data_IF_095546837952
#
_entry.id   IF_095546837952
#
_cell.length_a   1.000
_cell.length_b   1.000
_cell.length_c   1.000
_cell.angle_alpha   90.00
_cell.angle_beta   90.00
_cell.angle_gamma   90.00
#
_symmetry.space_group_name_H-M   'P 1'
#
loop_
_entity.id
_entity.type
_entity.pdbx_description
1 polymer ?
#
# COMPACT_ATOMS: atom_id res chain seq x y z
N UNK A 1 15.58 -12.06 13.30
CA UNK A 1 16.30 -11.16 13.28
C UNK A 1 18.27 -11.23 14.15
N UNK A 2 17.98 -12.62 14.73
CA UNK A 2 19.36 -13.04 15.32
C UNK A 2 20.27 -13.76 13.88
N UNK A 3 19.53 -14.42 12.53
CA UNK A 3 19.99 -14.96 12.09
C UNK A 3 20.36 -14.15 10.96
N UNK A 4 19.93 -12.97 10.84
CA UNK A 4 20.32 -12.50 9.59
C UNK A 4 21.68 -11.33 10.19
N UNK A 5 21.57 -10.84 11.62
CA UNK A 5 22.51 -10.28 11.93
C UNK A 5 24.34 -11.30 11.69
N UNK A 6 24.12 -12.57 11.40
CA UNK A 6 25.05 -12.88 11.06
C UNK A 6 25.35 -13.29 9.61
N UNK A 7 24.55 -12.72 8.98
CA UNK A 7 24.51 -12.85 7.08
C UNK A 7 25.23 -11.37 7.02
N UNK A 8 26.31 -12.00 6.03
CA UNK A 8 27.54 -11.08 5.64
C UNK A 8 26.10 -10.80 4.81
N UNK A 9 26.13 -9.25 4.26
CA UNK A 9 25.16 -7.80 3.25
C UNK A 9 25.78 -8.70 1.83
N UNK A 10 26.85 -9.18 1.49
CA UNK A 10 26.87 -9.27 0.54
C UNK A 10 26.56 -10.07 -0.36
N UNK A 11 25.71 -11.02 0.46
CA UNK A 11 24.53 -12.29 0.29
C UNK A 11 23.27 -11.58 -0.53
N UNK A 12 23.20 -10.28 -0.15
CA UNK A 12 21.73 -9.54 -0.61
C UNK A 12 21.96 -9.16 -1.71
N UNK A 13 23.05 -9.38 -2.42
CA UNK A 13 23.19 -9.03 -3.85
C UNK A 13 22.19 -9.99 -4.52
N UNK A 14 22.34 -10.84 -4.27
CA UNK A 14 21.64 -11.67 -4.62
C UNK A 14 20.47 -11.64 -4.88
N UNK A 15 19.24 -11.36 -3.65
CA UNK A 15 18.40 -10.45 -4.13
C UNK A 15 17.88 -9.49 -5.36
N UNK A 16 19.10 -8.92 -6.06
CA UNK A 16 18.80 -8.56 -7.21
C UNK A 16 18.14 -8.97 -8.56
N UNK A 17 18.87 -10.52 -8.09
CA UNK A 17 17.70 -11.71 -9.07
C UNK A 17 16.45 -11.75 -8.88
N UNK A 18 16.00 -11.48 -7.61
CA UNK A 18 14.62 -11.91 -7.33
C UNK A 18 13.83 -11.16 -8.08
N UNK A 19 14.67 -9.70 -7.64
CA UNK A 19 13.36 -8.54 -8.70
C UNK A 19 12.77 -8.68 -10.07
N UNK A 20 13.69 -9.39 -11.05
CA UNK A 20 12.58 -9.57 -12.26
C UNK A 20 12.04 -11.25 -12.15
N UNK A 21 12.65 -11.92 -11.15
CA UNK A 21 11.42 -13.30 -10.80
C UNK A 21 10.40 -12.99 -10.45
N UNK A 22 10.30 -11.28 -9.29
CA UNK A 22 8.69 -11.46 -8.81
C UNK A 22 8.26 -10.71 -9.35
N UNK A 23 8.76 -9.67 -10.64
CA UNK A 23 7.98 -8.89 -11.49
C UNK A 23 7.23 -9.34 -12.40
N UNK A 24 8.18 -10.68 -12.58
CA UNK A 24 6.74 -12.02 -13.56
C UNK A 24 6.04 -12.76 -12.84
N UNK A 25 6.55 -13.30 -11.89
CA UNK A 25 5.21 -13.26 -10.43
C UNK A 25 4.01 -12.58 -10.44
N UNK A 26 4.43 -11.25 -10.56
CA UNK A 26 3.60 -9.96 -10.01
C UNK A 26 2.70 -10.05 -11.53
N UNK A 27 2.81 -9.88 -12.57
CA UNK A 27 2.71 -9.94 -13.71
C UNK A 27 1.33 -11.19 -13.78
N UNK A 28 1.65 -12.37 -13.38
CA UNK A 28 1.14 -13.99 -13.76
C UNK A 28 -0.06 -13.95 -12.50
N UNK A 29 0.07 -13.22 -11.47
CA UNK A 29 -0.69 -13.16 -10.66
C UNK A 29 -2.13 -12.71 -10.92
N UNK A 30 -2.62 -12.15 -11.17
CA UNK A 30 -4.03 -11.52 -12.01
C UNK A 30 -4.97 -12.52 -12.64
N UNK A 31 -3.59 -13.45 -13.66
CA UNK A 31 -4.28 -13.98 -14.54
C UNK A 31 -4.30 -16.20 -13.79
N UNK A 32 -3.57 -16.38 -12.99
CA UNK A 32 -3.51 -17.50 -12.30
C UNK A 32 -3.68 -17.70 -10.87
N UNK A 33 -3.67 -16.06 -10.04
CA UNK A 33 -3.92 -16.15 -8.68
C UNK A 33 -5.13 -16.65 -8.52
N UNK A 34 -5.13 -16.97 -6.57
CA UNK A 34 -6.25 -17.36 -5.61
C UNK A 34 -7.16 -16.11 -5.52
N UNK A 35 -8.12 -16.02 -5.92
CA UNK A 35 -8.96 -14.78 -5.27
C UNK A 35 -9.43 -14.92 -3.76
N UNK A 36 -8.82 -13.50 -3.25
CA UNK A 36 -9.69 -13.49 -1.48
C UNK A 36 -10.12 -12.08 -1.47
N UNK A 37 -11.68 -11.75 -1.35
CA UNK A 37 -12.13 -10.73 -1.39
C UNK A 37 -11.67 -9.83 -2.30
N UNK A 38 -12.20 -10.29 -3.77
CA UNK A 38 -12.50 -10.16 -4.84
C UNK A 38 -11.21 -9.37 -5.40
N UNK A 39 -9.98 -10.12 -5.07
CA UNK A 39 -8.78 -9.79 -5.62
C UNK A 39 -7.65 -11.00 -5.61
N UNK A 40 -7.15 -11.51 -6.98
CA UNK A 40 -6.05 -12.60 -7.02
C UNK A 40 -5.02 -11.75 -6.24
N UNK A 41 -4.71 -12.35 -5.23
CA UNK A 41 -3.27 -11.85 -4.57
C UNK A 41 -2.25 -12.90 -3.94
N UNK A 42 -3.04 -14.19 -4.56
CA UNK A 42 -2.28 -15.20 -3.41
C UNK A 42 -1.79 -16.17 -5.15
N UNK A 43 -0.65 -16.94 -5.15
CA UNK A 43 -0.57 -17.96 -5.96
C UNK A 43 -0.16 -18.90 -4.99
N UNK A 44 -0.39 -20.19 -5.31
CA UNK A 44 -0.61 -21.30 -4.89
C UNK A 44 0.24 -22.30 -5.28
N UNK A 45 1.54 -22.26 -4.69
CA UNK A 45 2.97 -22.73 -5.40
C UNK A 45 2.93 -24.43 -4.35
N UNK A 46 3.30 -25.41 -4.67
CA UNK A 46 2.89 -26.83 -4.29
C UNK A 46 2.37 -26.44 -2.69
N UNK A 47 1.13 -26.19 -2.71
CA UNK A 47 0.10 -26.30 -1.57
C UNK A 47 0.45 -24.83 -0.69
N UNK A 48 1.28 -24.18 -0.66
CA UNK A 48 2.10 -22.91 -0.21
C UNK A 48 1.17 -21.55 -0.78
N UNK A 49 0.78 -20.99 0.35
CA UNK A 49 0.18 -19.65 -0.68
C UNK A 49 1.01 -18.66 -0.52
N UNK A 50 1.71 -17.79 -1.15
CA UNK A 50 2.85 -17.31 -1.35
C UNK A 50 2.17 -16.32 -2.14
N UNK A 51 2.22 -14.72 -1.58
CA UNK A 51 2.02 -13.34 -1.87
C UNK A 51 2.97 -12.67 -2.66
N UNK A 52 2.68 -12.58 -4.16
CA UNK A 52 3.85 -11.99 -5.29
C UNK A 52 4.50 -10.79 -4.74
N UNK A 53 3.76 -9.92 -4.32
CA UNK A 53 4.17 -8.51 -4.17
C UNK A 53 4.96 -8.64 -2.66
N UNK A 54 4.90 -9.68 -1.81
CA UNK A 54 6.01 -9.15 -0.92
C UNK A 54 7.33 -9.49 -1.27
N UNK A 55 7.51 -10.05 -1.85
CA UNK A 55 8.75 -10.81 -3.03
C UNK A 55 9.02 -9.50 -3.64
N UNK A 56 8.27 -8.72 -4.29
CA UNK A 56 8.27 -7.43 -5.28
C UNK A 56 8.90 -6.35 -4.31
N UNK A 57 8.25 -6.16 -3.48
CA UNK A 57 8.61 -4.85 -2.02
C UNK A 57 9.99 -5.23 -1.72
N UNK A 58 10.41 -6.46 -1.13
CA UNK A 58 11.77 -6.82 -0.42
C UNK A 58 12.71 -6.81 -1.57
N UNK A 59 12.43 -7.48 -2.99
CA UNK A 59 13.63 -7.28 -3.87
C UNK A 59 13.56 -5.30 -4.87
N UNK A 60 12.43 -5.24 -4.93
CA UNK A 60 12.62 -3.79 -5.16
C UNK A 60 13.67 -2.83 -4.25
N UNK A 61 13.66 -3.13 -2.64
CA UNK A 61 14.05 -1.96 -2.11
C UNK A 61 15.43 -2.64 -2.13
N UNK A 62 16.22 -4.26 -2.04
CA UNK A 62 17.25 -4.56 -2.22
C UNK A 62 17.86 -3.68 -3.36
N UNK A 63 17.47 -3.85 -4.89
CA UNK A 63 17.71 -3.45 -5.80
C UNK A 63 17.90 -1.53 -6.21
N UNK A 64 17.12 -1.30 -5.30
CA UNK A 64 17.24 0.48 -4.77
C UNK A 64 18.40 0.93 -3.82
N UNK A 65 19.05 0.06 -3.20
CA UNK A 65 19.85 -0.14 -1.82
C UNK A 65 21.31 -0.18 -3.12
N UNK A 66 21.26 -1.18 -3.95
CA UNK A 66 22.03 -1.59 -4.27
C UNK A 66 22.39 -0.49 -5.66
N UNK A 67 21.53 -0.01 -6.12
CA UNK A 67 21.67 1.04 -7.02
C UNK A 67 22.79 2.03 -6.59
N UNK A 68 21.96 3.05 -5.27
CA UNK A 68 22.21 3.80 -4.68
C UNK A 68 23.71 3.85 -4.21
N UNK A 69 24.24 2.33 -3.97
CA UNK A 69 25.44 2.06 -3.74
C UNK A 69 26.34 2.26 -5.02
N UNK A 70 26.25 2.47 -5.62
CA UNK A 70 26.86 3.11 -7.08
C UNK A 70 26.92 4.26 -7.36
N UNK A 71 26.59 5.09 -6.51
CA UNK A 71 26.96 6.41 -6.65
C UNK A 71 28.67 6.96 -6.46
N UNK A 72 28.68 7.70 -7.13
CA UNK A 72 30.11 7.78 -7.80
C UNK A 72 30.85 7.05 -9.09
N UNK A 73 29.68 6.06 -9.14
CA UNK A 73 30.65 5.39 -10.47
C UNK A 73 29.71 6.01 -11.61
N UNK A 74 27.92 5.72 -11.40
CA UNK A 74 27.10 5.94 -12.21
C UNK A 74 26.82 7.40 -11.96
N UNK A 75 26.26 8.33 -13.06
CA UNK A 75 25.59 9.62 -13.04
C UNK A 75 24.49 9.61 -11.99
N UNK A 76 24.08 10.41 -11.37
CA UNK A 76 23.03 10.60 -10.01
C UNK A 76 21.62 10.85 -10.62
N UNK A 77 21.39 10.89 -12.69
CA UNK A 77 20.52 10.92 -13.36
C UNK A 77 20.44 9.83 -13.66
N UNK A 78 21.34 9.22 -13.87
CA UNK A 78 20.76 7.75 -14.15
C UNK A 78 20.26 7.08 -13.10
N UNK A 79 20.45 6.74 -11.74
CA UNK A 79 20.83 5.98 -10.69
C UNK A 79 19.13 6.55 -10.74
N UNK A 80 18.78 7.84 -10.21
CA UNK A 80 17.01 8.36 -10.08
C UNK A 80 16.33 7.83 -11.27
N UNK A 81 16.80 7.75 -12.72
CA UNK A 81 16.08 7.18 -13.79
C UNK A 81 15.54 5.74 -13.22
N UNK A 82 16.65 5.13 -13.06
CA UNK A 82 16.49 3.46 -13.25
C UNK A 82 15.28 3.61 -11.63
N UNK A 83 15.69 3.39 -10.49
CA UNK A 83 15.16 4.03 -9.27
C UNK A 83 13.45 4.09 -9.72
N UNK A 84 13.15 4.80 -10.70
CA UNK A 84 11.89 6.00 -10.49
C UNK A 84 11.19 4.92 -11.65
N UNK A 85 11.92 4.22 -13.02
CA UNK A 85 11.60 3.39 -13.51
C UNK A 85 11.08 2.06 -12.78
N UNK A 86 11.73 1.10 -11.56
CA UNK A 86 11.45 0.32 -11.28
C UNK A 86 10.56 0.38 -10.61
N UNK A 87 10.52 1.18 -9.76
CA UNK A 87 9.57 2.04 -8.65
C UNK A 87 7.98 2.04 -9.10
N UNK A 88 8.01 2.53 -9.98
CA UNK A 88 6.64 2.23 -11.09
C UNK A 88 6.14 1.74 -11.82
N UNK A 89 6.81 0.67 -12.34
CA UNK A 89 6.46 -0.49 -13.01
C UNK A 89 6.05 -1.62 -11.72
N UNK A 90 6.43 -1.54 -10.64
CA UNK A 90 6.38 -2.45 -9.55
C UNK A 90 5.03 -1.55 -8.51
N UNK A 91 4.80 -0.37 -8.31
CA UNK A 91 3.70 0.39 -7.75
C UNK A 91 2.63 0.08 -9.06
N UNK A 92 2.40 0.18 -9.80
CA UNK A 92 1.61 0.09 -11.21
C UNK A 92 1.19 -1.42 -11.07
N UNK A 93 2.07 -2.42 -11.00
CA UNK A 93 1.07 -3.60 -11.15
C UNK A 93 0.88 -3.97 -9.97
N UNK A 94 0.75 -3.72 -8.48
CA UNK A 94 0.19 -3.44 -7.16
C UNK A 94 -0.70 -2.94 -6.97
N UNK A 95 -0.79 -1.83 -7.78
CA UNK A 95 -1.56 -0.54 -7.35
C UNK A 95 -3.32 -1.14 -7.79
N UNK A 96 -3.55 -1.87 -8.58
CA UNK A 96 -4.88 -2.34 -9.02
C UNK A 96 -5.48 -3.19 -7.97
N UNK A 97 -4.39 -3.89 -7.69
CA UNK A 97 -4.77 -4.84 -6.00
C UNK A 97 -4.83 -4.58 -4.78
N UNK A 98 -3.91 -3.27 -4.46
CA UNK A 98 -4.19 -3.18 -3.02
C UNK A 98 -3.18 -1.30 -3.18
N UNK A 99 -4.08 -0.53 -3.24
CA UNK A 99 -3.86 1.09 -3.51
C UNK A 99 -2.72 1.54 -2.35
N UNK A 100 -3.07 0.88 -0.61
CA UNK A 100 -2.66 1.34 0.17
C UNK A 100 -1.11 0.76 0.48
N UNK A 101 -0.78 -0.22 -0.19
CA UNK A 101 0.57 -1.44 -0.12
C UNK A 101 1.08 -0.74 -1.62
N UNK A 102 0.97 -0.61 -2.11
CA UNK A 102 1.64 0.49 -3.74
C UNK A 102 1.70 2.17 -2.84
N UNK A 103 1.25 2.93 -2.51
CA UNK A 103 1.39 3.90 -2.00
C UNK A 103 2.60 4.23 -1.12
N UNK A 104 2.54 2.88 0.00
CA UNK A 104 3.59 2.69 0.67
C UNK A 104 4.95 2.25 0.65
N UNK A 105 4.92 1.48 -0.50
CA UNK A 105 6.07 0.94 -1.29
C UNK A 105 6.83 2.35 -1.65
N UNK A 106 5.75 2.83 -2.39
CA UNK A 106 6.81 4.26 -3.07
C UNK A 106 7.13 5.60 -2.08
N UNK A 107 6.31 5.48 -0.88
CA UNK A 107 7.04 6.12 0.33
C UNK A 107 8.47 5.88 1.00
N UNK A 108 8.35 4.55 1.16
CA UNK A 108 9.54 3.94 1.53
C UNK A 108 10.58 4.33 0.11
N UNK A 109 10.38 4.00 -1.04
CA UNK A 109 11.48 3.71 -2.10
C UNK A 109 11.61 5.82 -1.86
N UNK A 110 10.94 6.54 -2.48
CA UNK A 110 11.26 7.97 -2.09
C UNK A 110 11.81 8.55 -0.80
N UNK A 111 11.80 7.67 0.51
CA UNK A 111 12.56 8.18 1.65
C UNK A 111 14.12 7.56 1.45
N UNK A 112 14.19 6.25 0.67
CA UNK A 112 15.35 5.94 0.53
C UNK A 112 16.15 6.59 -0.44
N UNK A 113 15.53 7.30 -1.68
CA UNK A 113 16.07 8.22 -2.66
C UNK A 113 16.55 9.56 -2.30
N UNK A 114 15.65 9.91 -0.69
CA UNK A 114 16.21 11.06 0.15
C UNK A 114 17.22 10.15 0.94
N UNK A 115 17.71 9.81 1.61
CA UNK A 115 18.85 9.10 2.61
C UNK A 115 19.96 8.68 2.04
N UNK A 116 19.37 8.07 0.14
CA UNK A 116 20.52 7.75 -0.91
C UNK A 116 21.53 9.66 -1.48
N UNK A 117 20.93 10.60 -0.48
CA UNK A 117 21.22 11.88 -0.90
C UNK A 117 21.48 12.33 -2.23
N UNK A 118 20.20 11.91 -2.87
CA UNK A 118 19.89 12.05 -4.68
C UNK A 118 19.62 13.46 -4.92
N UNK A 119 20.01 14.25 -5.91
CA UNK A 119 19.60 15.34 -5.90
C UNK A 119 17.65 15.88 -5.37
N UNK A 120 17.82 16.82 -4.57
CA UNK A 120 16.80 17.31 -3.71
C UNK A 120 15.77 17.65 -4.69
N UNK A 121 16.00 18.66 -5.81
CA UNK A 121 15.29 19.46 -6.63
C UNK A 121 14.83 18.61 -7.38
N UNK A 122 15.22 17.27 -7.90
CA UNK A 122 14.57 16.30 -8.63
C UNK A 122 13.68 15.67 -7.61
N UNK A 123 13.97 15.39 -6.27
CA UNK A 123 12.61 14.75 -5.43
C UNK A 123 11.71 15.71 -5.19
N UNK A 124 11.82 16.88 -4.96
CA UNK A 124 10.91 17.93 -4.35
C UNK A 124 9.74 17.96 -5.98
N UNK A 125 11.06 18.14 -7.05
CA UNK A 125 9.64 17.74 -8.41
C UNK A 125 8.92 17.00 -8.70
N UNK A 126 9.50 15.18 -8.16
CA UNK A 126 8.71 13.99 -8.19
C UNK A 126 7.52 14.39 -6.98
N UNK A 127 7.85 14.73 -5.94
CA UNK A 127 6.81 14.88 -5.01
C UNK A 127 5.75 15.65 -5.42
N UNK A 128 6.14 17.17 -6.13
CA UNK A 128 4.78 17.63 -6.37
C UNK A 128 4.55 17.49 -7.58
N UNK A 129 4.86 16.70 -8.87
CA UNK A 129 4.31 16.42 -9.75
C UNK A 129 2.75 14.97 -8.88
N UNK A 130 3.58 14.19 -8.01
CA UNK A 130 2.69 13.34 -7.49
C UNK A 130 1.70 13.54 -6.93
N UNK A 131 1.49 15.06 -5.97
CA UNK A 131 0.67 15.63 -5.32
C UNK A 131 0.14 16.27 -6.20
N UNK A 132 0.32 16.74 -6.97
CA UNK A 132 -0.91 17.66 -8.25
C UNK A 132 -1.37 16.53 -8.64
N UNK A 133 -0.64 15.39 -9.39
CA UNK A 133 -1.73 14.25 -9.90
C UNK A 133 -2.76 13.49 -8.58
N UNK A 134 -2.36 13.25 -7.74
CA UNK A 134 -3.44 12.90 -6.54
C UNK A 134 -4.31 13.88 -6.30
N UNK A 135 -4.31 15.36 -6.29
CA UNK A 135 -5.48 16.27 -6.39
C UNK A 135 -5.90 16.32 -7.22
N UNK A 136 -5.55 15.99 -8.43
CA UNK A 136 -6.12 15.80 -9.92
C UNK A 136 -7.21 14.70 -9.80
N UNK A 137 -6.38 13.33 -9.16
CA UNK A 137 -7.32 12.08 -9.44
C UNK A 137 -8.52 12.38 -8.43
N UNK A 138 -8.45 12.79 -7.09
CA UNK A 138 -9.66 13.18 -6.04
C UNK A 138 -10.40 14.16 -6.68
N UNK A 139 -10.23 14.72 -7.30
CA UNK A 139 -11.01 16.09 -8.23
C UNK A 139 -11.80 15.26 -8.82
N UNK A 140 -11.20 14.65 -10.15
CA UNK A 140 -11.76 13.71 -11.09
C UNK A 140 -12.90 12.91 -9.77
N UNK A 141 -12.45 11.94 -9.26
CA UNK A 141 -13.65 11.10 -8.46
C UNK A 141 -14.63 11.77 -7.92
N UNK A 142 -14.83 13.03 -7.23
CA UNK A 142 -15.62 13.66 -6.63
C UNK A 142 -16.35 14.45 -7.72
N UNK A 143 -15.82 15.11 -8.48
CA UNK A 143 -16.79 15.56 -9.77
C UNK A 143 -17.66 14.39 -10.50
N UNK A 144 -17.28 13.26 -10.80
CA UNK A 144 -17.50 11.99 -11.50
C UNK A 144 -18.93 12.09 -10.91
N UNK A 145 -20.16 11.60 -12.02
CA UNK A 145 -21.66 10.68 -11.16
C UNK A 145 -21.68 9.50 -11.10
N UNK A 146 -21.64 8.68 -9.92
CA UNK A 146 -21.71 7.63 -9.33
C UNK A 146 -22.08 6.69 -10.49
N UNK A 147 -23.41 6.85 -11.14
CA UNK A 147 -23.75 5.98 -12.79
C UNK A 147 -22.86 5.83 -13.44
N UNK A 148 -21.56 6.76 -14.47
CA UNK A 148 -20.88 6.98 -14.72
C UNK A 148 -19.50 5.51 -14.20
N UNK A 149 -19.08 6.04 -13.28
CA UNK A 149 -18.01 5.49 -12.19
C UNK A 149 -18.68 3.51 -12.15
N UNK A 150 -19.82 3.82 -11.78
CA UNK A 150 -20.60 2.09 -11.62
C UNK A 150 -20.31 1.64 -13.38
N UNK A 151 -20.79 2.39 -14.19
CA UNK A 151 -21.05 1.28 -15.59
C UNK A 151 -19.57 1.78 -16.49
N UNK A 152 -19.05 2.07 -16.19
CA UNK A 152 -17.70 2.13 -16.76
C UNK A 152 -16.47 1.71 -16.31
N UNK A 153 -16.47 2.23 -14.91
CA UNK A 153 -14.86 1.62 -14.16
C UNK A 153 -15.37 0.77 -13.18
N UNK A 154 -15.79 -0.47 -13.11
CA UNK A 154 -16.58 -1.36 -12.34
C UNK A 154 -15.33 -1.86 -11.36
N UNK A 155 -15.53 -2.37 -10.08
CA UNK A 155 -14.55 -2.79 -9.33
C UNK A 155 -14.16 -1.82 -8.03
N UNK A 156 -12.98 -1.37 -7.74
CA UNK A 156 -12.40 -1.11 -6.71
C UNK A 156 -12.60 0.77 -6.75
N UNK A 157 -12.70 1.28 -8.45
CA UNK A 157 -12.99 2.91 -8.06
C UNK A 157 -13.86 3.61 -7.52
N UNK A 158 -15.44 2.75 -7.67
CA UNK A 158 -16.48 2.81 -6.59
C UNK A 158 -16.34 2.72 -5.07
N UNK A 159 -15.58 1.63 -4.49
CA UNK A 159 -14.91 1.55 -3.63
C UNK A 159 -14.45 2.98 -2.83
N UNK A 160 -13.48 3.09 -3.81
CA UNK A 160 -12.23 4.31 -3.57
C UNK A 160 -13.56 5.76 -3.20
N UNK A 161 -14.48 6.09 -4.60
CA UNK A 161 -15.64 7.19 -4.53
C UNK A 161 -16.21 6.99 -3.15
N UNK A 162 -17.17 5.32 -2.80
CA UNK A 162 -17.62 5.42 -1.57
C UNK A 162 -17.09 6.00 -0.17
N UNK A 163 -15.71 5.66 -0.68
CA UNK A 163 -14.75 5.52 0.86
C UNK A 163 -14.29 7.46 0.70
N UNK A 164 -14.58 7.94 -0.25
CA UNK A 164 -13.89 9.47 0.16
C UNK A 164 -15.43 10.27 0.29
N UNK A 165 -16.42 9.91 -0.17
CA UNK A 165 -17.90 10.38 0.70
C UNK A 165 -17.61 10.51 1.81
N UNK A 166 -17.72 9.06 2.31
CA UNK A 166 -17.40 8.92 4.21
C UNK A 166 -16.53 9.59 4.39
N UNK A 167 -15.24 9.98 4.12
CA UNK A 167 -14.47 11.17 4.89
C UNK A 167 -14.89 12.59 4.78
N UNK A 168 -15.63 12.82 3.85
CA UNK A 168 -16.16 13.98 3.97
C UNK A 168 -17.87 13.96 4.68
N UNK A 169 -18.75 13.40 5.34
CA UNK A 169 -19.94 13.72 5.46
C UNK A 169 -20.32 12.22 6.47
N UNK A 170 -19.61 12.72 7.94
CA UNK A 170 -20.20 11.74 9.06
C UNK A 170 -21.99 11.70 9.39
N UNK A 171 -22.32 12.65 8.63
CA UNK A 171 -23.42 13.09 9.02
C UNK A 171 -25.00 11.72 8.80
N UNK A 172 -24.32 10.80 7.91
CA UNK A 172 -25.17 9.87 7.72
C UNK A 172 -25.02 8.58 9.04
N UNK A 173 -24.24 9.02 9.92
CA UNK A 173 -24.00 7.88 10.77
C UNK A 173 -24.62 8.37 11.89
N UNK A 174 -25.50 9.37 12.07
CA UNK A 174 -26.40 9.99 13.10
C UNK A 174 -27.86 10.07 12.61
N UNK A 175 -29.19 9.44 13.45
CA UNK A 175 -30.07 9.47 13.59
C UNK A 175 -30.76 11.53 13.58
N UNK A 176 -31.55 11.50 13.39
CA UNK A 176 -32.25 12.56 13.84
C UNK A 176 -32.04 13.49 15.26
N UNK A 177 -32.66 12.71 16.21
CA UNK A 177 -31.95 12.99 17.39
C UNK A 177 -30.51 12.88 18.33
N UNK A 178 -29.45 13.11 17.05
CA UNK A 178 -27.80 12.99 16.72
C UNK A 178 -27.36 11.85 17.49
N UNK A 179 -27.83 10.78 17.61
CA UNK A 179 -27.31 9.89 18.14
C UNK A 179 -26.83 8.72 16.98
N UNK A 180 -25.38 8.31 17.29
CA UNK A 180 -24.65 7.69 16.20
C UNK A 180 -25.40 6.29 16.14
N UNK A 181 -25.40 5.90 14.94
CA UNK A 181 -26.03 4.45 14.68
C UNK A 181 -24.79 3.43 13.97
N UNK A 182 -25.08 2.52 14.56
CA UNK A 182 -24.01 1.57 14.05
C UNK A 182 -24.64 0.94 13.24
N UNK A 183 -24.23 0.53 11.68
CA UNK A 183 -24.43 -0.02 10.70
C UNK A 183 -23.72 -1.24 10.59
N UNK A 184 -23.95 -2.44 9.43
CA UNK A 184 -23.58 -3.50 9.10
C UNK A 184 -21.99 -2.92 8.65
N UNK A 185 -21.90 -1.70 7.48
CA UNK A 185 -21.05 -0.77 6.73
C UNK A 185 -20.15 -0.63 7.64
N UNK A 186 -20.78 0.39 8.74
CA UNK A 186 -19.60 1.01 9.63
C UNK A 186 -19.23 0.50 11.01
N UNK A 187 -19.60 -0.49 10.99
CA UNK A 187 -19.79 -1.53 11.77
C UNK A 187 -17.63 -1.67 12.61
N UNK A 188 -16.94 -1.91 11.55
CA UNK A 188 -15.55 -2.34 12.18
C UNK A 188 -14.74 -1.17 12.04
N UNK A 189 -15.70 0.16 11.69
CA UNK A 189 -14.86 1.59 11.94
C UNK A 189 -15.00 2.19 13.21
N UNK A 190 -16.50 1.89 13.45
CA UNK A 190 -16.77 1.76 14.91
C UNK A 190 -16.63 1.52 16.21
N UNK A 191 -16.61 0.35 16.18
CA UNK A 191 -15.79 -0.24 17.13
C UNK A 191 -14.24 -0.25 17.14
N UNK A 192 -13.43 0.09 16.15
CA UNK A 192 -12.14 0.50 16.03
C UNK A 192 -12.11 1.80 16.87
N UNK A 193 -12.95 2.70 16.39
CA UNK A 193 -13.03 4.45 17.17
C UNK A 193 -13.24 3.57 18.86
N UNK A 194 -14.24 3.10 19.12
CA UNK A 194 -14.18 2.79 20.55
C UNK A 194 -13.70 2.31 21.28
N UNK A 195 -12.92 1.47 20.49
CA UNK A 195 -11.14 1.09 21.03
C UNK A 195 -10.54 1.69 21.39
N UNK A 196 -10.26 2.45 20.55
CA UNK A 196 -9.11 3.85 20.73
C UNK A 196 -9.46 4.27 21.94
N UNK A 197 -10.95 5.27 21.59
CA UNK A 197 -10.98 6.01 22.75
C UNK A 197 -10.98 5.37 23.77
N UNK A 198 -11.68 4.30 24.03
CA UNK A 198 -11.17 3.11 25.94
C UNK A 198 -10.05 2.57 26.03
N UNK A 199 -9.10 2.63 24.85
CA UNK A 199 -7.43 2.69 25.26
C UNK A 199 -6.96 4.15 25.59
N UNK A 200 -7.48 5.21 25.33
CA UNK A 200 -6.92 6.36 26.35
C UNK A 200 -5.26 6.19 25.43
N UNK A 201 -4.38 7.19 26.20
CA UNK A 201 -3.06 7.19 25.59
C UNK A 201 -2.18 5.83 26.20
N UNK A 202 -2.14 5.28 26.94
CA UNK A 202 -1.20 3.79 27.00
C UNK A 202 -2.16 2.49 26.81
N UNK A 203 -3.10 2.85 26.02
CA UNK A 203 -3.95 1.57 25.75
C UNK A 203 -4.34 0.57 26.78
N UNK A 204 -4.69 -0.45 26.18
CA UNK A 204 -5.41 -1.41 27.42
C UNK A 204 -4.56 -2.85 26.97
N UNK A 205 -3.77 -3.60 28.06
CA UNK A 205 -2.96 -4.38 28.59
C UNK A 205 -3.13 -5.40 27.16
N UNK A 206 -2.43 -6.22 26.25
CA UNK A 206 -2.78 -7.56 25.04
C UNK A 206 -3.66 -8.30 26.09
N UNK A 207 -4.97 -8.27 25.14
CA UNK A 207 -5.82 -9.38 26.06
C UNK A 207 -6.98 -8.99 26.81
N UNK A 208 -6.68 -7.62 26.88
CA UNK A 208 -7.90 -7.16 27.92
C UNK A 208 -8.51 -5.94 27.14
N UNK A 209 -8.62 -5.99 25.71
CA UNK A 209 -9.49 -4.81 24.95
C UNK A 209 -10.75 -5.70 24.48
N UNK A 210 -11.50 -4.54 25.42
CA UNK A 210 -12.83 -5.59 25.25
C UNK A 210 -13.90 -5.39 23.86
N UNK A 211 -13.24 -4.60 22.92
CA UNK A 211 -13.33 -4.75 21.91
C UNK A 211 -13.32 -5.64 20.38
N UNK A 212 -12.31 -6.66 21.03
CA UNK A 212 -11.78 -7.43 20.37
C UNK A 212 -12.68 -9.21 20.06
N UNK A 213 -13.45 -9.02 21.02
CA UNK A 213 -14.88 -9.83 20.62
C UNK A 213 -15.59 -9.79 19.81
N UNK A 214 -15.81 -8.13 19.78
CA UNK A 214 -17.23 -7.89 18.41
C UNK A 214 -16.40 -7.69 17.30
N UNK A 215 -15.19 -7.14 16.79
CA UNK A 215 -14.61 -6.96 15.95
C UNK A 215 -13.94 -8.63 14.51
N UNK A 216 -14.85 -8.83 13.59
CA UNK A 216 -14.34 -9.99 12.90
C UNK A 216 -13.18 -9.64 12.44
N UNK A 217 -12.15 -10.93 12.66
CA UNK A 217 -10.76 -10.88 12.66
C UNK A 217 -9.84 -9.95 13.27
N UNK A 218 -10.16 -9.67 14.59
CA UNK A 218 -9.65 -9.08 15.66
C UNK A 218 -8.11 -9.56 15.77
N UNK A 219 -7.76 -10.65 14.83
CA UNK A 219 -6.51 -11.24 15.23
C UNK A 219 -5.69 -10.76 13.56
N UNK A 220 -6.14 -10.40 12.57
CA UNK A 220 -5.70 -10.34 11.42
C UNK A 220 -5.59 -8.59 11.22
N UNK A 221 -6.73 -7.73 11.77
CA UNK A 221 -6.62 -6.35 11.64
C UNK A 221 -6.09 -5.67 12.53
#
# INVERSE_FOLDING_TARGET
VVLLHNVPYTIFRAGILLFPISLIMLIVTPFIGISANDAHRWLSIFGIQLQPSEFAKLSLLILIAFLLSKRGRITDDQIFKWILICTFVTCGLILPENFSTAFMLFGVCFLMMFIGQLPIKKLLKLAGTLVALLVLFLAVLKFTPKEIVQSYLPGRLATWQARLERFGDDSANYNAAGTYIVTDENYQVSHAKIAIARGGLFGQMPGHGQQRDFLPQAYSD
#
